data_IF_418914424209
#
_entry.id   IF_418914424209
#
_cell.length_a   1.000
_cell.length_b   1.000
_cell.length_c   1.000
_cell.angle_alpha   90.00
_cell.angle_beta   90.00
_cell.angle_gamma   90.00
#
_symmetry.space_group_name_H-M   'P 1'
#
loop_
_entity.id
_entity.type
_entity.pdbx_description
1 polymer ?
#
# COMPACT_ATOMS: atom_id res chain seq x y z
N UNK A 1 4.95 -7.89 18.53
CA UNK A 1 4.37 -8.35 17.74
C UNK A 1 3.29 -7.90 17.23
N UNK A 2 3.15 -7.35 18.71
CA UNK A 2 1.67 -5.95 18.56
C UNK A 2 2.28 -4.68 17.80
N UNK A 3 3.32 -4.55 17.97
CA UNK A 3 3.89 -3.00 17.27
C UNK A 3 3.78 -2.95 15.70
N UNK A 4 3.98 -4.47 15.49
CA UNK A 4 4.34 -4.57 13.80
C UNK A 4 2.58 -4.78 13.68
N UNK A 5 1.88 -5.30 14.26
CA UNK A 5 0.23 -5.15 14.06
C UNK A 5 -0.38 -3.68 14.03
N UNK A 6 -0.01 -2.88 14.80
CA UNK A 6 -0.36 -1.56 15.03
C UNK A 6 0.01 -0.41 14.42
N UNK A 7 1.11 -0.87 13.32
CA UNK A 7 1.81 -0.33 12.34
C UNK A 7 1.09 -0.61 11.26
N UNK A 8 1.21 -1.89 10.85
CA UNK A 8 0.31 -2.12 9.60
C UNK A 8 -1.54 -1.49 9.69
N UNK A 9 -1.82 -1.96 10.95
CA UNK A 9 -3.18 -0.88 10.99
C UNK A 9 -2.97 0.58 10.92
N UNK A 10 -2.37 1.05 11.47
CA UNK A 10 -1.90 2.59 11.39
C UNK A 10 -1.68 2.82 10.04
N UNK A 11 -1.27 2.11 8.91
CA UNK A 11 -0.83 2.27 7.63
C UNK A 11 -2.08 2.34 6.97
N UNK A 12 -2.88 0.89 6.89
CA UNK A 12 -4.09 0.92 6.59
C UNK A 12 -5.20 1.50 6.92
N UNK A 13 -5.11 2.14 8.06
CA UNK A 13 -6.55 3.49 8.66
C UNK A 13 -5.69 4.63 7.93
N UNK A 14 -4.40 4.95 8.00
CA UNK A 14 -4.24 6.71 7.45
C UNK A 14 -4.53 6.30 5.61
N UNK A 15 -4.54 5.56 4.60
CA UNK A 15 -4.58 4.98 3.45
C UNK A 15 -5.62 5.50 2.94
N UNK A 16 -7.08 4.85 3.95
CA UNK A 16 -8.43 4.96 3.79
C UNK A 16 -8.72 5.96 4.52
N UNK A 17 -8.69 7.05 5.25
CA UNK A 17 -8.78 8.25 5.65
C UNK A 17 -8.22 9.21 4.92
N UNK A 18 -7.25 9.36 4.47
CA UNK A 18 -6.71 10.22 2.87
C UNK A 18 -7.47 9.80 2.16
N UNK A 19 -8.08 8.56 1.60
CA UNK A 19 -8.82 8.46 0.31
C UNK A 19 -10.02 9.46 0.68
N UNK A 20 -10.61 8.87 1.89
CA UNK A 20 -12.11 9.67 2.41
C UNK A 20 -12.34 11.05 2.36
N UNK A 21 -10.79 11.60 2.62
CA UNK A 21 -10.83 12.82 2.71
C UNK A 21 -10.66 13.54 1.47
N UNK A 22 -9.73 12.49 0.97
CA UNK A 22 -9.60 13.45 -0.80
C UNK A 22 -10.96 13.31 -1.09
N UNK A 23 -11.73 12.15 -1.68
CA UNK A 23 -12.66 12.02 -2.20
C UNK A 23 -13.79 13.47 -1.58
N UNK A 24 -13.79 13.59 -0.60
CA UNK A 24 -14.68 14.77 -0.34
C UNK A 24 -14.55 16.18 -0.86
N UNK A 25 -12.81 16.54 -0.47
CA UNK A 25 -12.56 17.36 -1.41
C UNK A 25 -12.86 17.47 -2.91
N UNK A 26 -12.79 16.83 -3.53
CA UNK A 26 -13.42 16.61 -5.06
C UNK A 26 -14.59 17.08 -4.94
N UNK A 27 -15.07 16.19 -4.33
CA UNK A 27 -17.02 16.39 -4.33
C UNK A 27 -17.32 17.66 -3.78
N UNK A 28 -16.84 18.28 -2.99
CA UNK A 28 -16.75 19.67 -2.81
C UNK A 28 -16.52 20.91 -4.32
N UNK A 29 -15.08 20.52 -5.01
CA UNK A 29 -14.94 21.37 -5.29
C UNK A 29 -15.94 21.64 -6.84
N UNK A 30 -16.30 20.03 -7.09
CA UNK A 30 -16.86 19.97 -8.56
C UNK A 30 -18.11 19.27 -8.33
N UNK A 31 -18.67 19.20 -7.14
CA UNK A 31 -19.93 18.52 -7.45
C UNK A 31 -21.14 19.89 -8.17
N UNK A 32 -21.06 20.93 -8.66
CA UNK A 32 -21.74 21.93 -9.45
C UNK A 32 -21.39 22.01 -10.92
N UNK A 33 -20.26 21.11 -11.24
CA UNK A 33 -19.80 20.61 -12.57
C UNK A 33 -20.20 19.78 -13.25
N UNK A 34 -21.52 19.98 -14.64
CA UNK A 34 -21.94 19.13 -14.66
C UNK A 34 -20.93 17.81 -15.56
N UNK A 35 -19.98 18.71 -16.37
CA UNK A 35 -18.86 18.52 -17.36
C UNK A 35 -18.16 17.68 -16.30
N UNK A 36 -17.90 17.43 -14.88
CA UNK A 36 -16.46 17.15 -14.87
C UNK A 36 -16.80 15.53 -14.54
N UNK A 37 -15.38 15.06 -15.14
CA UNK A 37 -15.41 14.03 -15.29
C UNK A 37 -14.13 13.44 -14.67
N UNK A 38 -13.81 12.51 -13.61
CA UNK A 38 -12.57 11.97 -12.31
C UNK A 38 -11.73 11.81 -13.09
N UNK A 39 -10.61 12.69 -12.99
CA UNK A 39 -9.26 12.67 -14.01
C UNK A 39 -8.93 11.31 -13.76
N UNK A 40 -7.81 11.06 -14.78
CA UNK A 40 -6.97 9.63 -14.45
C UNK A 40 -5.96 9.44 -13.15
N UNK A 41 -5.21 10.51 -13.08
CA UNK A 41 -4.62 10.59 -11.72
C UNK A 41 -5.31 10.68 -9.90
N UNK A 42 -6.11 11.08 -10.13
CA UNK A 42 -7.07 10.86 -8.88
C UNK A 42 -7.33 9.07 -8.78
N UNK A 43 -8.03 8.46 -9.95
CA UNK A 43 -7.90 7.01 -9.82
C UNK A 43 -6.71 6.27 -9.71
N UNK A 44 -5.59 7.02 -10.48
CA UNK A 44 -4.47 5.80 -9.66
C UNK A 44 -3.75 6.35 -8.76
N UNK A 45 -4.01 7.75 -8.21
CA UNK A 45 -3.46 7.77 -6.21
C UNK A 45 -4.46 7.06 -5.67
N UNK A 46 -5.92 6.53 -5.69
CA UNK A 46 -6.58 5.79 -4.81
C UNK A 46 -5.76 4.42 -5.26
N UNK A 47 -5.44 4.09 -6.04
CA UNK A 47 -5.14 2.48 -6.55
C UNK A 47 -3.57 2.25 -5.69
N UNK A 48 -2.62 3.10 -6.25
CA UNK A 48 -1.26 3.24 -5.06
C UNK A 48 -1.68 3.25 -3.86
N UNK A 49 -2.68 4.22 -3.02
CA UNK A 49 -2.72 3.59 -1.76
C UNK A 49 -3.03 2.58 -1.36
N UNK A 50 -4.51 2.19 -2.30
CA UNK A 50 -4.90 0.44 -1.85
C UNK A 50 -3.73 -0.29 -1.67
N UNK A 51 -2.37 -0.05 -2.78
CA UNK A 51 -1.78 -1.48 -2.65
C UNK A 51 -0.74 -1.36 -1.37
N UNK A 52 -0.87 -0.77 -0.64
CA UNK A 52 -0.07 -0.92 0.48
C UNK A 52 -1.55 -1.65 1.50
N UNK A 53 -2.23 -2.18 1.40
CA UNK A 53 -3.05 -2.52 2.01
C UNK A 53 -3.79 -4.03 1.03
N UNK A 54 -3.45 -5.48 1.40
CA UNK A 54 -3.97 -6.44 1.05
C UNK A 54 -5.36 -6.78 1.14
N UNK A 55 -6.10 -6.81 0.53
CA UNK A 55 -7.62 -6.86 0.21
C UNK A 55 -7.85 -8.03 0.70
N UNK A 56 -7.18 -9.32 0.36
CA UNK A 56 -7.55 -10.89 0.29
C UNK A 56 -7.08 -11.51 1.91
N UNK A 57 -5.80 -10.27 2.59
CA UNK A 57 -5.55 -10.29 4.17
C UNK A 57 -6.76 -10.07 5.01
N UNK A 58 -7.17 -9.19 4.49
CA UNK A 58 -8.37 -8.47 5.12
C UNK A 58 -8.40 -8.17 6.46
N UNK A 59 -9.12 -8.49 7.63
CA UNK A 59 -8.67 -8.57 9.28
C UNK A 59 -7.25 -9.32 9.70
N UNK A 60 -7.02 -10.25 8.76
CA UNK A 60 -5.81 -11.34 9.19
C UNK A 60 -4.54 -10.61 9.09
N UNK A 61 -4.19 -9.02 9.77
CA UNK A 61 -3.28 -8.78 9.81
C UNK A 61 -1.88 -9.45 10.30
N UNK A 62 -2.32 -10.38 11.14
CA UNK A 62 -1.27 -11.53 11.38
C UNK A 62 -0.34 -12.10 10.92
N UNK A 63 -0.73 -12.46 9.28
CA UNK A 63 -0.43 -13.18 8.17
C UNK A 63 0.88 -11.71 7.48
N UNK A 64 -0.08 -11.05 7.34
CA UNK A 64 1.12 -9.51 6.68
C UNK A 64 2.28 -9.47 7.74
N UNK A 65 1.96 -9.38 9.32
CA UNK A 65 3.38 -9.05 9.85
C UNK A 65 4.18 -10.18 10.00
N UNK A 66 3.49 -11.49 9.77
CA UNK A 66 4.63 -12.74 9.60
C UNK A 66 5.40 -12.71 8.18
N UNK A 67 4.28 -11.63 6.99
CA UNK A 67 5.10 -12.20 5.72
C UNK A 67 5.71 -11.34 5.70
N UNK A 68 5.83 -9.61 6.49
CA UNK A 68 6.63 -8.95 6.76
C UNK A 68 7.89 -8.94 7.26
N UNK A 69 7.89 -10.58 8.09
CA UNK A 69 8.98 -10.89 8.81
C UNK A 69 10.05 -11.70 7.90
N UNK A 70 8.95 -12.69 7.04
CA UNK A 70 10.07 -13.32 6.04
C UNK A 70 10.26 -12.63 4.99
N UNK A 71 9.60 -11.26 4.74
CA UNK A 71 10.02 -10.85 3.47
C UNK A 71 11.68 -9.95 4.60
N UNK A 72 12.20 -9.76 5.19
CA UNK A 72 13.34 -8.72 5.60
C UNK A 72 13.87 -9.61 6.42
N UNK A 73 13.93 -11.24 6.37
CA UNK A 73 15.00 -12.04 6.46
C UNK A 73 15.34 -12.50 5.21
N UNK A 74 15.53 -11.62 4.11
CA UNK A 74 16.47 -11.37 2.94
C UNK A 74 17.16 -10.35 3.02
N UNK A 75 18.26 -10.70 3.22
CA UNK A 75 19.98 -9.97 3.34
C UNK A 75 19.65 -8.48 2.23
N UNK A 76 19.43 -8.58 0.88
CA UNK A 76 18.62 -7.59 -0.03
C UNK A 76 18.08 -6.86 0.14
N UNK A 77 16.95 -7.27 1.36
CA UNK A 77 15.53 -6.53 1.58
C UNK A 77 15.94 -5.44 2.79
N UNK A 78 16.96 -6.02 4.03
CA UNK A 78 17.19 -5.30 4.86
C UNK A 78 17.11 -3.79 4.78
N UNK A 79 17.71 -2.89 3.64
CA UNK A 79 17.97 -1.65 3.54
C UNK A 79 16.31 -1.05 3.08
N UNK A 80 15.29 -1.49 2.44
CA UNK A 80 13.81 -1.25 1.97
C UNK A 80 13.06 -0.71 3.04
N UNK A 81 12.79 0.54 3.08
CA UNK A 81 11.99 1.44 3.60
C UNK A 81 10.54 0.59 4.20
N UNK A 82 10.22 0.67 5.23
CA UNK A 82 8.79 -0.23 5.86
C UNK A 82 7.66 -0.28 5.11
N UNK A 83 7.35 1.22 4.18
CA UNK A 83 5.88 0.86 3.91
C UNK A 83 6.28 0.51 2.39
N UNK A 84 7.94 0.74 1.69
CA UNK A 84 7.18 0.01 0.59
C UNK A 84 8.02 -1.36 0.88
N UNK A 85 8.14 -2.03 1.82
CA UNK A 85 7.89 -3.62 1.95
C UNK A 85 6.40 -3.93 2.51
N UNK A 86 6.07 -3.07 3.21
CA UNK A 86 4.41 -3.29 3.43
C UNK A 86 3.68 -3.19 2.04
N UNK A 87 3.57 -2.61 0.85
CA UNK A 87 3.31 -2.44 -0.52
C UNK A 87 3.15 -3.54 -1.35
N UNK A 88 4.88 -4.30 -1.43
CA UNK A 88 5.37 -5.00 -1.97
C UNK A 88 4.38 -6.59 -1.28
N UNK A 89 4.67 -6.66 0.24
CA UNK A 89 4.14 -7.98 0.94
C UNK A 89 2.40 -7.72 0.33
N UNK A 90 2.13 -6.64 0.72
CA UNK A 90 0.55 -6.65 0.37
C UNK A 90 -0.18 -7.10 -1.06
N UNK A 91 0.74 -6.39 -1.98
CA UNK A 91 0.73 -7.20 -3.47
C UNK A 91 0.89 -8.99 -3.78
N UNK A 92 1.71 -9.03 -2.71
CA UNK A 92 2.10 -11.08 -3.16
C UNK A 92 1.22 -11.14 -2.33
N UNK A 93 0.51 -10.97 -1.25
CA UNK A 93 -0.57 -11.64 -0.51
C UNK A 93 -2.14 -11.48 -0.93
N UNK A 94 -2.10 -10.42 -1.81
CA UNK A 94 -3.36 -10.33 -2.91
C UNK A 94 -2.96 -11.12 -4.31
N UNK A 95 -2.15 -12.12 -4.68
CA UNK A 95 -1.63 -12.82 -5.38
C UNK A 95 -1.22 -12.19 -6.90
N UNK A 96 -1.12 -10.41 -6.47
CA UNK A 96 0.06 -9.72 -7.63
C UNK A 96 1.14 -9.82 -7.78
N UNK A 97 1.64 -10.88 -7.80
CA UNK A 97 2.98 -11.58 -8.17
C UNK A 97 3.94 -10.47 -9.12
N UNK A 98 3.65 -10.51 -9.95
CA UNK A 98 4.59 -9.87 -10.81
C UNK A 98 4.28 -8.30 -10.99
N UNK A 99 3.39 -7.79 -10.07
CA UNK A 99 3.61 -6.42 -9.94
C UNK A 99 4.60 -6.43 -8.68
N UNK A 100 4.30 -7.45 -7.45
CA UNK A 100 5.09 -7.51 -6.72
C UNK A 100 6.64 -7.18 -6.43
N UNK A 101 6.89 -8.41 -7.74
CA UNK A 101 8.44 -8.80 -7.97
C UNK A 101 8.91 -7.54 -8.67
N UNK A 102 7.83 -6.79 -9.75
CA UNK A 102 8.69 -5.72 -10.42
C UNK A 102 9.06 -4.79 -9.02
N UNK A 103 8.22 -4.25 -7.82
CA UNK A 103 8.72 -3.29 -6.93
C UNK A 103 9.69 -3.85 -6.13
N UNK A 104 9.94 -5.27 -5.71
CA UNK A 104 10.76 -5.56 -5.57
C UNK A 104 12.53 -5.50 -5.78
N UNK A 105 12.41 -5.78 -7.13
CA UNK A 105 13.48 -5.29 -8.33
C UNK A 105 14.40 -4.16 -8.38
N UNK A 106 12.85 -3.27 -8.09
CA UNK A 106 13.14 -1.87 -8.64
C UNK A 106 13.79 -1.28 -7.18
N UNK A 107 12.91 -1.75 -5.69
CA UNK A 107 13.34 -1.49 -4.07
C UNK A 107 15.01 -1.67 -3.94
N UNK A 108 15.22 -3.31 -4.40
CA UNK A 108 16.55 -3.60 -4.07
C UNK A 108 17.91 -2.81 -4.65
N UNK A 109 17.29 -2.53 -6.28
CA UNK A 109 18.27 -1.59 -7.13
C UNK A 109 18.53 -0.44 -6.32
N UNK A 110 17.46 -0.06 -5.83
CA UNK A 110 17.53 1.35 -5.17
C UNK A 110 18.16 1.44 -3.85
N UNK A 111 18.01 1.07 -2.90
CA UNK A 111 18.11 0.63 -1.48
C UNK A 111 19.27 -0.34 -1.36
N UNK A 112 20.43 -0.66 -2.44
CA UNK A 112 21.29 -1.43 -2.54
C UNK A 112 22.38 -1.69 -0.89
N UNK A 113 22.06 -2.34 0.15
CA UNK A 113 22.91 -2.27 1.46
C UNK A 113 24.04 -2.16 1.06
#
# INVERSE_FOLDING_TARGET
MSEKIAFINGVYATGAKLKFHHKQEVKKQYNQDPNWVEPYYIERFYEILDEHRSKKAGYQINLVAEAMDAFYSNYDNTAIPLLEGLRIVSLAQDGKTEKADLYLLKAQKRYRP
#
